data_IF_555301731975
#
_entry.id   IF_555301731975
#
_cell.length_a   1.000
_cell.length_b   1.000
_cell.length_c   1.000
_cell.angle_alpha   90.00
_cell.angle_beta   90.00
_cell.angle_gamma   90.00
#
_symmetry.space_group_name_H-M   'P 1'
#
loop_
_entity.id
_entity.type
_entity.pdbx_description
1 polymer ?
#
# COMPACT_ATOMS: atom_id res chain seq x y z
N UNK A 1 13.42 5.02 48.17
CA UNK A 1 13.80 6.59 49.17
C UNK A 1 14.86 6.57 48.30
N UNK A 2 15.17 8.19 47.13
CA UNK A 2 16.05 8.63 46.98
C UNK A 2 15.01 9.41 45.68
N UNK A 3 14.63 10.32 45.20
CA UNK A 3 14.32 11.21 44.20
C UNK A 3 15.62 12.27 43.33
N UNK A 4 15.47 11.96 42.34
CA UNK A 4 16.41 12.69 41.64
C UNK A 4 15.65 12.93 40.23
N UNK A 5 15.67 14.35 40.75
CA UNK A 5 15.39 16.01 40.01
C UNK A 5 15.79 16.11 38.91
N UNK A 6 16.00 15.76 37.97
CA UNK A 6 16.82 16.59 36.56
C UNK A 6 16.30 17.98 36.69
N UNK A 7 16.99 18.57 36.92
CA UNK A 7 17.00 20.02 36.71
C UNK A 7 17.21 20.72 35.37
N UNK A 8 15.95 20.93 34.16
CA UNK A 8 16.38 21.55 32.92
C UNK A 8 17.52 23.15 33.46
N UNK A 9 18.86 23.00 32.43
CA UNK A 9 19.27 24.16 32.41
C UNK A 9 18.60 24.81 31.45
N UNK A 10 18.15 26.34 32.23
CA UNK A 10 17.95 27.70 31.05
C UNK A 10 19.13 28.01 30.32
N UNK A 11 18.78 27.68 28.35
CA UNK A 11 19.71 27.98 27.92
C UNK A 11 18.97 29.93 27.07
N UNK A 12 19.41 30.91 27.62
CA UNK A 12 19.01 32.18 27.12
C UNK A 12 19.53 32.15 26.01
N UNK A 13 18.60 32.97 25.03
CA UNK A 13 18.10 33.18 23.27
C UNK A 13 19.66 34.04 23.48
N UNK A 14 20.14 34.09 22.54
CA UNK A 14 20.83 34.91 21.56
C UNK A 14 20.72 35.83 21.19
N UNK A 15 21.32 37.02 21.15
CA UNK A 15 20.84 38.13 20.31
C UNK A 15 21.67 38.38 19.05
N UNK A 16 20.31 38.62 17.85
CA UNK A 16 21.43 38.82 16.66
C UNK A 16 21.97 40.40 16.67
N UNK A 17 22.91 41.12 15.99
CA UNK A 17 23.21 42.64 15.80
C UNK A 17 22.61 42.95 14.94
N UNK A 18 21.91 44.17 15.03
CA UNK A 18 21.05 44.81 14.12
C UNK A 18 22.10 45.28 13.16
N UNK A 19 21.79 45.18 11.76
CA UNK A 19 22.75 45.99 10.72
C UNK A 19 21.93 47.40 10.46
N UNK A 20 22.45 48.89 10.17
CA UNK A 20 22.04 49.82 10.15
C UNK A 20 21.72 49.75 8.84
N UNK A 21 20.87 49.94 8.10
CA UNK A 21 20.66 50.33 6.44
C UNK A 21 21.20 52.03 6.25
N UNK A 22 22.10 52.01 5.23
CA UNK A 22 22.71 53.26 5.09
C UNK A 22 21.86 54.19 3.87
N UNK A 23 21.84 55.07 4.13
CA UNK A 23 20.45 55.77 2.94
C UNK A 23 21.83 56.53 2.21
N UNK A 24 21.80 56.37 0.75
CA UNK A 24 22.43 57.33 0.25
C UNK A 24 22.99 56.80 -1.62
N UNK A 25 22.11 57.31 -2.32
CA UNK A 25 22.43 57.17 -3.66
C UNK A 25 21.23 57.07 -4.75
N UNK A 26 20.36 58.10 -4.73
CA UNK A 26 19.44 58.68 -6.18
C UNK A 26 20.45 59.14 -7.07
N UNK A 27 21.01 58.69 -7.99
CA UNK A 27 21.43 59.44 -9.54
C UNK A 27 21.84 58.45 -10.18
N UNK A 28 21.54 58.37 -11.73
CA UNK A 28 21.39 58.11 -12.82
C UNK A 28 21.97 56.96 -13.52
N UNK A 29 20.99 56.13 -14.28
CA UNK A 29 21.57 55.47 -15.31
C UNK A 29 19.88 55.18 -15.89
N UNK A 30 19.53 56.27 -16.90
CA UNK A 30 18.67 56.11 -17.99
C UNK A 30 19.69 55.90 -19.66
N UNK A 31 19.39 54.85 -19.92
CA UNK A 31 19.84 54.70 -21.16
C UNK A 31 20.51 53.31 -21.13
N UNK A 32 19.17 52.67 -21.73
CA UNK A 32 19.75 51.32 -22.49
C UNK A 32 18.15 50.55 -22.78
N UNK A 33 17.06 50.92 -22.74
CA UNK A 33 16.42 50.06 -23.90
C UNK A 33 17.04 49.05 -24.72
N UNK A 34 16.96 48.21 -25.14
CA UNK A 34 17.13 47.23 -26.47
C UNK A 34 17.34 46.04 -25.64
N UNK A 35 16.33 45.00 -26.50
CA UNK A 35 16.37 43.95 -26.63
C UNK A 35 17.10 42.19 -25.87
N UNK A 36 16.06 42.28 -24.98
CA UNK A 36 16.52 40.90 -24.55
C UNK A 36 14.87 40.48 -23.80
N UNK A 37 14.08 40.05 -24.92
CA UNK A 37 13.09 39.30 -24.76
C UNK A 37 13.70 37.75 -25.29
N UNK A 38 14.24 37.57 -23.51
CA UNK A 38 14.63 36.37 -23.68
C UNK A 38 13.10 35.50 -22.91
N UNK A 39 13.29 34.63 -23.70
CA UNK A 39 12.02 33.74 -24.17
C UNK A 39 12.43 32.70 -22.86
N UNK A 40 11.96 33.33 -21.38
CA UNK A 40 11.23 32.48 -20.40
C UNK A 40 10.28 31.39 -20.79
N UNK A 41 10.89 30.43 -21.75
CA UNK A 41 9.59 29.50 -21.67
C UNK A 41 9.69 28.61 -19.91
N UNK A 42 8.87 28.86 -19.05
CA UNK A 42 8.23 28.26 -18.53
C UNK A 42 8.12 27.20 -18.39
N UNK A 43 8.91 26.03 -18.23
CA UNK A 43 8.22 25.12 -18.51
C UNK A 43 7.37 24.35 -17.30
N UNK A 44 5.89 24.61 -18.16
CA UNK A 44 4.75 24.24 -17.08
C UNK A 44 4.72 22.70 -17.54
N UNK A 45 5.13 22.29 -16.89
CA UNK A 45 5.08 20.60 -16.68
C UNK A 45 3.24 20.37 -16.98
N UNK A 46 2.78 19.67 -18.03
CA UNK A 46 1.30 20.03 -18.29
C UNK A 46 0.77 19.22 -17.08
N UNK A 47 -0.13 19.90 -16.47
CA UNK A 47 -0.40 19.59 -15.46
C UNK A 47 -1.57 18.22 -16.51
N UNK A 48 -1.36 17.15 -15.72
CA UNK A 48 -1.42 15.25 -16.56
C UNK A 48 -3.15 15.85 -16.68
N UNK A 49 -4.07 16.31 -17.69
CA UNK A 49 -5.09 16.04 -18.00
C UNK A 49 -5.60 14.82 -17.67
N UNK A 50 -6.67 14.71 -16.45
CA UNK A 50 -6.90 13.15 -16.73
C UNK A 50 -7.42 12.74 -17.78
N UNK A 51 -6.74 11.79 -18.61
CA UNK A 51 -6.89 10.92 -19.61
C UNK A 51 -8.07 10.61 -19.52
N UNK A 52 -9.75 10.57 -20.23
CA UNK A 52 -10.43 9.62 -20.62
C UNK A 52 -9.53 8.53 -20.72
N UNK A 53 -10.18 7.56 -19.38
CA UNK A 53 -9.35 6.26 -18.95
C UNK A 53 -9.24 5.93 -17.75
N UNK A 54 -8.81 4.32 -18.08
CA UNK A 54 -8.18 3.59 -16.42
C UNK A 54 -6.72 3.90 -16.44
N UNK A 55 -6.23 4.29 -15.78
CA UNK A 55 -4.58 4.06 -14.97
C UNK A 55 -4.19 2.96 -13.92
N UNK A 56 -2.88 2.62 -13.67
CA UNK A 56 -2.67 1.91 -12.91
C UNK A 56 -1.83 2.77 -11.87
N UNK A 57 -1.78 3.08 -11.05
CA UNK A 57 -0.34 4.23 -10.23
C UNK A 57 0.00 3.51 -9.35
N UNK A 58 1.24 3.13 -8.74
CA UNK A 58 1.86 2.16 -7.79
C UNK A 58 2.31 3.11 -6.98
N UNK A 59 1.50 3.40 -5.74
CA UNK A 59 2.30 4.42 -4.72
C UNK A 59 3.41 4.20 -4.00
N UNK A 60 3.45 2.83 -3.50
CA UNK A 60 4.85 2.66 -3.10
C UNK A 60 5.40 0.68 -3.25
N UNK A 61 5.75 -0.06 -3.52
CA UNK A 61 6.37 -1.14 -3.79
C UNK A 61 7.31 -1.71 -3.03
N UNK A 62 7.55 -1.25 -1.59
CA UNK A 62 8.67 -1.88 -0.88
C UNK A 62 7.49 -2.75 -0.29
N UNK A 63 8.33 -4.23 -0.31
CA UNK A 63 6.90 -5.14 1.06
C UNK A 63 7.49 -5.50 2.04
N UNK A 64 7.06 -6.22 2.96
CA UNK A 64 7.61 -6.58 4.02
C UNK A 64 7.59 -4.86 5.32
N UNK A 65 7.44 -5.61 6.57
CA UNK A 65 7.58 -4.55 7.54
C UNK A 65 9.17 -3.88 8.05
N UNK A 66 10.19 -4.10 7.21
CA UNK A 66 11.40 -3.91 7.05
C UNK A 66 11.56 -2.47 6.85
N UNK A 67 12.72 -1.38 7.71
CA UNK A 67 13.34 -0.50 6.60
C UNK A 67 14.68 -0.90 6.18
N UNK A 68 14.92 -0.57 4.55
CA UNK A 68 15.57 -0.94 3.64
C UNK A 68 16.89 0.41 3.41
N UNK A 69 16.62 1.70 4.20
CA UNK A 69 17.05 2.64 3.95
C UNK A 69 16.82 3.86 3.78
N UNK A 70 16.89 5.13 3.11
CA UNK A 70 16.64 6.49 3.53
C UNK A 70 16.37 6.35 1.25
N UNK A 71 16.44 6.09 0.57
CA UNK A 71 16.46 5.66 -0.80
C UNK A 71 15.61 4.61 -1.42
N UNK A 72 15.60 3.71 -0.30
CA UNK A 72 14.41 2.67 -0.07
C UNK A 72 13.23 2.97 -0.95
N UNK A 73 12.04 2.72 -1.67
CA UNK A 73 10.76 2.89 -2.18
C UNK A 73 9.93 2.80 -0.95
N UNK A 74 8.91 3.04 -0.97
CA UNK A 74 7.53 3.39 0.29
C UNK A 74 7.12 1.94 -0.16
N UNK A 75 6.42 1.78 1.43
CA UNK A 75 5.52 0.62 1.43
C UNK A 75 4.59 0.82 0.71
N UNK A 76 4.32 -0.66 0.32
CA UNK A 76 2.91 -1.49 -0.71
C UNK A 76 1.93 -0.80 -0.89
N UNK A 77 1.71 0.18 -1.65
CA UNK A 77 -0.08 0.43 -1.79
C UNK A 77 0.21 0.72 -3.62
N UNK A 78 -1.52 0.46 -3.98
CA UNK A 78 -1.53 0.62 -5.42
C UNK A 78 -2.83 1.36 -5.68
N UNK A 79 -3.17 2.49 -6.91
CA UNK A 79 -3.94 3.04 -7.35
C UNK A 79 -4.25 3.08 -8.34
N UNK A 80 -5.83 2.15 -8.58
CA UNK A 80 -6.16 1.80 -10.17
C UNK A 80 -7.10 3.56 -10.04
N UNK A 81 -6.84 4.91 -10.94
CA UNK A 81 -7.48 5.75 -11.20
C UNK A 81 -8.16 5.41 -12.41
N UNK A 82 -9.74 5.36 -12.33
CA UNK A 82 -10.74 5.64 -13.26
C UNK A 82 -11.72 6.95 -13.28
N UNK A 83 -11.53 7.60 -14.08
CA UNK A 83 -12.32 9.17 -14.83
C UNK A 83 -12.29 9.78 -13.38
N UNK A 84 -10.89 9.97 -13.04
CA UNK A 84 -10.31 10.63 -11.61
C UNK A 84 -11.25 10.03 -10.75
N UNK A 85 -11.30 9.10 -10.21
CA UNK A 85 -11.65 8.37 -9.08
C UNK A 85 -10.93 7.14 -8.74
N UNK A 86 -10.60 7.10 -7.84
CA UNK A 86 -9.17 6.13 -7.46
C UNK A 86 -9.86 5.13 -6.87
N UNK A 87 -9.26 3.81 -6.85
CA UNK A 87 -9.80 2.72 -5.85
C UNK A 87 -8.01 2.12 -4.91
N UNK A 88 -7.94 1.88 -4.02
CA UNK A 88 -6.81 1.50 -3.45
C UNK A 88 -6.72 0.43 -3.24
N UNK A 89 -5.37 -0.50 -3.63
CA UNK A 89 -5.14 -1.75 -3.23
C UNK A 89 -3.78 -1.90 -2.46
N UNK A 90 -4.31 -1.89 -0.56
CA UNK A 90 -3.25 -2.04 0.59
C UNK A 90 -2.83 -0.14 0.82
N UNK A 91 -2.30 -0.18 2.02
CA UNK A 91 -1.77 1.23 2.66
C UNK A 91 -0.67 0.92 3.11
N UNK A 92 0.81 0.58 2.59
CA UNK A 92 1.98 0.75 3.45
C UNK A 92 3.08 1.82 3.75
N UNK A 93 3.77 1.93 4.39
CA UNK A 93 4.20 2.93 5.12
C UNK A 93 4.51 4.22 3.77
N UNK A 94 3.81 5.58 3.96
CA UNK A 94 3.69 6.70 3.49
C UNK A 94 2.70 6.37 2.13
N UNK A 95 1.74 5.87 1.82
CA UNK A 95 1.20 5.53 0.96
C UNK A 95 -0.16 6.99 0.88
N UNK A 96 -0.25 7.51 1.65
CA UNK A 96 -1.00 8.60 2.18
C UNK A 96 -0.05 9.77 1.11
N UNK A 97 1.05 9.91 1.71
CA UNK A 97 1.76 10.72 1.14
C UNK A 97 1.74 10.89 -0.57
N UNK A 98 2.18 9.48 -0.77
CA UNK A 98 2.13 9.31 -2.56
C UNK A 98 1.11 9.66 -3.08
N UNK A 99 -0.13 9.02 -2.67
CA UNK A 99 -1.60 9.46 -2.96
C UNK A 99 -1.13 11.15 -3.40
N UNK A 100 -1.06 11.78 -2.42
CA UNK A 100 -1.30 13.12 -2.76
C UNK A 100 0.03 14.27 -3.33
N UNK A 101 1.60 13.16 -3.34
CA UNK A 101 2.43 13.26 -4.82
C UNK A 101 1.73 12.66 -6.03
N UNK A 102 1.22 11.76 -6.02
CA UNK A 102 0.26 11.33 -7.35
C UNK A 102 -0.36 12.23 -7.94
N UNK A 103 -1.22 13.21 -7.28
CA UNK A 103 -1.42 14.48 -7.39
C UNK A 103 -3.29 13.66 -7.56
N UNK A 104 -3.32 12.61 -6.55
CA UNK A 104 -4.75 12.07 -6.39
C UNK A 104 -5.16 13.18 -4.94
N UNK A 105 -6.89 13.86 -5.61
CA UNK A 105 -6.79 15.07 -4.44
C UNK A 105 -8.33 14.16 -3.49
N UNK A 106 -7.83 14.78 -2.11
CA UNK A 106 -8.68 14.30 -1.33
C UNK A 106 -10.27 14.30 -1.68
N UNK A 107 -10.83 13.23 -1.25
CA UNK A 107 -12.41 12.70 -1.90
C UNK A 107 -12.70 12.65 -3.23
N UNK A 108 -11.21 11.68 -4.13
CA UNK A 108 -10.89 11.49 -5.09
C UNK A 108 -11.35 9.52 -4.77
N UNK A 109 -10.88 9.25 -3.92
CA UNK A 109 -10.96 7.96 -3.14
C UNK A 109 -12.55 7.47 -3.14
N UNK A 110 -12.88 6.34 -4.00
CA UNK A 110 -13.63 5.02 -3.48
C UNK A 110 -13.83 4.29 -2.49
N UNK A 111 -12.92 3.82 -2.88
CA UNK A 111 -12.94 2.38 -1.89
C UNK A 111 -11.20 1.99 -1.88
N UNK A 112 -11.31 1.17 -0.45
CA UNK A 112 -9.97 1.01 -0.38
C UNK A 112 -10.17 -0.76 0.10
N UNK A 113 -9.07 -1.96 -0.39
CA UNK A 113 -8.91 -3.04 -0.65
C UNK A 113 -7.94 -3.24 0.12
N UNK A 114 -8.10 -4.00 1.05
CA UNK A 114 -7.17 -4.86 1.98
C UNK A 114 -6.99 -6.01 2.17
N UNK A 115 -5.98 -6.42 1.07
CA UNK A 115 -5.33 -8.06 0.77
C UNK A 115 -4.91 -8.97 1.74
N UNK A 116 -4.93 -8.15 3.05
CA UNK A 116 -4.65 -8.96 4.71
C UNK A 116 -4.52 -7.43 5.66
N UNK A 117 -3.64 -8.45 6.75
CA UNK A 117 -4.25 -7.44 7.48
C UNK A 117 -2.69 -7.07 8.47
N UNK A 118 -1.71 -7.86 7.67
CA UNK A 118 -0.09 -7.27 8.09
C UNK A 118 0.11 -5.87 7.94
N UNK A 119 1.21 -5.89 9.07
CA UNK A 119 1.26 -4.27 9.28
C UNK A 119 1.45 -3.35 8.09
N UNK A 120 2.33 -4.14 6.83
CA UNK A 120 3.41 -3.26 6.19
C UNK A 120 2.24 -3.48 4.64
N UNK A 121 0.88 -3.63 5.10
CA UNK A 121 -0.19 -3.18 4.04
C UNK A 121 -1.42 -2.43 4.81
N UNK A 122 -1.09 -2.09 5.78
CA UNK A 122 -2.53 -1.48 6.38
C UNK A 122 -1.82 -0.02 7.50
N UNK A 123 -0.24 0.43 7.67
CA UNK A 123 0.08 0.54 8.65
C UNK A 123 -0.39 2.06 8.50
N UNK A 124 -0.54 3.01 7.14
CA UNK A 124 -1.00 4.07 6.59
C UNK A 124 -2.39 4.51 6.91
N UNK A 125 -3.35 3.50 7.44
CA UNK A 125 -4.68 3.36 7.36
C UNK A 125 -4.98 4.82 7.80
N UNK A 126 -4.13 4.87 9.14
CA UNK A 126 -4.68 5.71 9.93
C UNK A 126 -4.57 7.67 9.29
N UNK A 127 -3.27 7.90 8.31
CA UNK A 127 -3.24 9.15 7.62
C UNK A 127 -4.02 9.22 6.77
N UNK A 128 -4.82 7.87 6.20
CA UNK A 128 -6.03 8.21 5.02
C UNK A 128 -7.24 8.69 5.51
N UNK A 129 -7.53 8.00 6.54
CA UNK A 129 -8.81 8.38 7.52
C UNK A 129 -8.78 9.70 8.37
N UNK A 130 -7.80 10.20 8.91
CA UNK A 130 -7.74 10.96 9.53
C UNK A 130 -7.49 12.44 8.99
N UNK A 131 -6.75 12.68 7.92
CA UNK A 131 -5.82 13.81 7.53
C UNK A 131 -7.33 14.53 6.19
N UNK A 132 -7.60 15.19 6.06
CA UNK A 132 -8.59 16.40 4.88
C UNK A 132 -9.76 15.97 5.36
N UNK A 133 -10.39 15.92 6.36
CA UNK A 133 -11.65 15.86 6.52
C UNK A 133 -12.44 17.13 6.51
N UNK A 134 -12.46 18.21 6.11
CA UNK A 134 -12.58 18.96 5.46
C UNK A 134 -13.08 19.29 3.83
N UNK A 135 -12.13 18.58 3.16
CA UNK A 135 -12.09 18.48 2.14
C UNK A 135 -12.76 17.26 1.25
N UNK A 136 -12.77 15.78 2.28
CA UNK A 136 -13.93 15.12 2.33
C UNK A 136 -15.40 15.52 2.45
N UNK A 137 -15.59 16.15 2.99
CA UNK A 137 -16.59 16.63 3.49
C UNK A 137 -17.21 17.64 2.04
N UNK A 138 -16.75 18.56 1.92
CA UNK A 138 -16.90 19.34 0.58
C UNK A 138 -17.02 18.55 -0.58
N UNK A 139 -16.21 17.38 -0.90
CA UNK A 139 -16.30 16.26 -2.24
C UNK A 139 -17.68 15.73 -1.73
N UNK A 140 -18.28 15.51 -0.39
CA UNK A 140 -19.18 14.75 -0.31
C UNK A 140 -19.17 13.29 -0.33
N UNK A 141 -17.43 12.76 -0.34
CA UNK A 141 -17.64 11.85 -0.48
C UNK A 141 -17.21 10.45 0.89
N UNK A 142 -17.64 9.73 0.46
CA UNK A 142 -17.70 8.54 1.40
C UNK A 142 -16.57 7.35 0.84
N UNK A 143 -15.75 7.21 2.07
CA UNK A 143 -14.59 5.76 1.15
C UNK A 143 -15.25 4.78 2.19
N UNK A 144 -15.60 3.74 0.77
CA UNK A 144 -15.63 2.65 1.49
C UNK A 144 -14.27 1.38 1.70
N UNK A 145 -13.93 1.44 2.93
CA UNK A 145 -12.74 0.05 3.04
C UNK A 145 -13.45 -1.23 3.21
N UNK A 146 -12.97 -2.22 1.96
CA UNK A 146 -13.22 -3.50 2.09
C UNK A 146 -11.51 -4.67 2.46
N UNK A 147 -12.40 -5.09 3.29
CA UNK A 147 -10.66 -6.43 3.73
C UNK A 147 -10.92 -7.84 4.32
N UNK A 148 -10.16 -8.45 5.01
CA UNK A 148 -10.33 -9.37 5.73
C UNK A 148 -11.36 -8.76 6.82
N UNK A 149 -12.53 -10.22 7.02
CA UNK A 149 -13.00 -10.57 8.23
C UNK A 149 -12.56 -10.97 9.22
N UNK A 150 -13.18 -11.32 10.50
CA UNK A 150 -12.23 -11.36 11.63
C UNK A 150 -11.99 -13.14 10.69
N UNK A 151 -10.72 -13.49 11.46
CA UNK A 151 -10.03 -14.49 11.87
C UNK A 151 -10.59 -15.79 12.34
N UNK A 152 -10.92 -15.70 13.14
CA UNK A 152 -11.90 -16.34 14.40
C UNK A 152 -10.83 -17.10 15.67
N UNK A 153 -10.45 -18.45 15.70
CA UNK A 153 -9.59 -18.39 16.29
C UNK A 153 -7.94 -18.44 15.90
N UNK A 154 -7.02 -18.47 16.52
CA UNK A 154 -5.19 -17.94 16.15
C UNK A 154 -4.96 -19.21 15.68
N UNK A 155 -3.93 -19.19 14.91
CA UNK A 155 -3.13 -20.17 14.03
C UNK A 155 -2.43 -21.26 15.16
N UNK A 156 -2.22 -22.53 15.03
CA UNK A 156 -1.31 -23.03 16.12
C UNK A 156 0.10 -22.01 15.94
N UNK A 157 0.69 -22.25 17.27
CA UNK A 157 2.05 -22.26 17.29
C UNK A 157 3.02 -23.08 16.52
N UNK A 158 4.02 -22.19 15.48
CA UNK A 158 5.18 -23.06 14.75
C UNK A 158 5.45 -23.98 15.78
N UNK A 159 6.22 -25.57 15.35
CA UNK A 159 6.35 -26.49 15.96
C UNK A 159 8.25 -25.51 16.71
N UNK A 160 8.16 -25.76 17.90
CA UNK A 160 9.47 -25.48 18.88
C UNK A 160 9.15 -24.02 19.14
N UNK A 161 8.15 -23.10 19.14
CA UNK A 161 8.27 -22.32 19.48
C UNK A 161 7.44 -21.97 20.76
N UNK A 162 7.71 -21.43 21.84
CA UNK A 162 7.16 -21.06 22.53
C UNK A 162 5.85 -20.22 22.72
N UNK A 163 4.81 -20.16 23.25
CA UNK A 163 3.68 -18.88 22.77
C UNK A 163 3.52 -17.72 23.57
N UNK A 164 4.08 -16.59 23.01
CA UNK A 164 4.31 -15.25 24.11
C UNK A 164 2.03 -15.18 24.56
N UNK A 165 2.09 -14.11 25.43
CA UNK A 165 0.62 -13.52 25.94
C UNK A 165 -0.07 -13.23 24.55
N UNK A 166 -1.07 -13.63 24.51
CA UNK A 166 -2.13 -13.37 22.97
C UNK A 166 -2.42 -11.57 23.19
N UNK A 167 -2.01 -10.69 22.12
CA UNK A 167 -2.33 -9.74 22.30
C UNK A 167 -4.14 -9.38 22.03
N UNK A 168 -4.81 -8.50 22.53
CA UNK A 168 -5.87 -8.28 22.63
C UNK A 168 -6.80 -9.90 22.74
N UNK A 169 -6.54 -10.13 23.45
CA UNK A 169 -7.13 -12.08 23.90
C UNK A 169 -8.69 -11.58 23.42
N UNK A 170 -9.04 -10.82 23.87
CA UNK A 170 -11.05 -11.01 23.51
C UNK A 170 -11.22 -10.99 22.10
N UNK A 171 -10.35 -10.57 21.21
CA UNK A 171 -10.28 -10.14 19.80
C UNK A 171 -9.34 -10.30 18.97
N UNK A 172 -8.09 -11.78 19.42
CA UNK A 172 -6.86 -11.45 19.00
C UNK A 172 -6.72 -11.84 16.88
N UNK A 173 -7.98 -12.19 16.34
CA UNK A 173 -8.43 -12.24 14.82
C UNK A 173 -8.62 -11.40 14.52
N UNK A 174 -9.45 -10.66 15.42
CA UNK A 174 -10.02 -8.76 14.22
C UNK A 174 -9.92 -8.54 12.92
N UNK A 175 -10.78 -8.40 12.64
CA UNK A 175 -11.24 -8.07 11.05
C UNK A 175 -10.94 -6.63 10.93
N UNK A 176 -11.32 -6.28 9.38
CA UNK A 176 -11.18 -4.97 8.64
C UNK A 176 -11.92 -3.81 9.89
N UNK A 177 -13.01 -4.30 9.80
CA UNK A 177 -14.02 -3.40 10.61
C UNK A 177 -13.33 -3.07 12.33
N UNK A 178 -13.12 -4.27 12.99
CA UNK A 178 -12.69 -4.01 14.03
C UNK A 178 -11.11 -3.19 14.25
N UNK A 179 -10.30 -3.34 12.76
CA UNK A 179 -9.26 -2.49 12.61
C UNK A 179 -9.63 -1.10 12.62
N UNK A 180 -10.53 -0.65 11.51
CA UNK A 180 -10.93 0.83 11.53
C UNK A 180 -11.28 1.18 12.98
N UNK A 181 -12.27 0.34 13.47
CA UNK A 181 -12.64 0.83 14.75
C UNK A 181 -11.39 1.34 15.68
N UNK A 182 -11.08 0.12 15.94
CA UNK A 182 -9.43 0.51 16.80
C UNK A 182 -8.68 1.80 16.55
N UNK A 183 -8.47 2.19 15.07
CA UNK A 183 -7.87 3.50 14.57
C UNK A 183 -8.53 4.79 15.26
N UNK A 184 -9.44 4.79 14.89
CA UNK A 184 -10.43 5.55 15.00
C UNK A 184 -10.48 5.58 16.51
N UNK A 185 -10.58 4.59 17.53
CA UNK A 185 -10.68 4.88 19.06
C UNK A 185 -8.94 5.22 19.67
N UNK A 186 -8.37 4.96 19.02
CA UNK A 186 -7.28 5.56 19.41
C UNK A 186 -6.51 6.83 19.32
N UNK A 187 -7.09 7.68 17.78
CA UNK A 187 -7.54 8.89 18.04
C UNK A 187 -8.19 9.58 18.62
N UNK A 188 -9.12 9.60 19.59
CA UNK A 188 -10.46 10.47 20.31
C UNK A 188 -9.63 11.06 20.90
N UNK A 189 -9.04 11.19 21.77
CA UNK A 189 -8.40 12.36 22.20
C UNK A 189 -8.53 13.33 21.33
N UNK A 190 -7.86 13.52 20.11
CA UNK A 190 -7.66 14.35 18.96
C UNK A 190 -9.13 14.70 18.24
N UNK A 191 -9.39 13.90 18.32
CA UNK A 191 -11.31 13.93 17.26
C UNK A 191 -11.63 14.48 18.10
N UNK A 192 -12.00 13.81 19.64
CA UNK A 192 -12.75 15.08 20.57
C UNK A 192 -12.73 16.55 20.85
N UNK A 193 -11.50 16.85 20.82
CA UNK A 193 -11.09 17.85 20.88
C UNK A 193 -11.22 18.74 19.73
N UNK A 194 -10.97 18.32 18.25
CA UNK A 194 -11.38 18.94 16.68
C UNK A 194 -12.46 19.30 16.80
N UNK A 195 -13.24 18.17 16.90
CA UNK A 195 -14.79 18.42 16.84
C UNK A 195 -15.44 19.23 17.54
N UNK A 196 -15.20 19.63 18.85
CA UNK A 196 -15.94 20.03 19.81
C UNK A 196 -15.87 21.38 19.95
N UNK A 197 -14.08 21.92 19.75
CA UNK A 197 -13.19 23.53 19.85
C UNK A 197 -13.32 23.75 18.78
N UNK A 198 -12.87 23.12 17.43
CA UNK A 198 -12.68 23.78 16.32
C UNK A 198 -13.52 23.80 15.22
N UNK A 199 -14.74 22.53 15.75
CA UNK A 199 -15.83 22.58 14.68
C UNK A 199 -15.67 21.63 13.06
N UNK A 200 -14.22 21.03 13.44
CA UNK A 200 -13.80 20.06 12.46
C UNK A 200 -14.60 18.91 12.37
N UNK A 201 -15.44 18.60 10.88
CA UNK A 201 -16.43 17.18 11.06
C UNK A 201 -15.97 16.38 11.35
N UNK A 202 -17.15 15.40 12.22
CA UNK A 202 -16.41 14.20 12.64
C UNK A 202 -16.01 13.29 11.63
N UNK A 203 -14.96 12.91 11.13
CA UNK A 203 -14.14 11.84 10.27
C UNK A 203 -15.26 10.29 10.32
N UNK A 204 -15.59 9.69 11.23
CA UNK A 204 -16.77 8.77 10.75
C UNK A 204 -17.86 8.86 9.85
N UNK A 205 -17.95 9.69 9.98
CA UNK A 205 -19.26 10.11 8.29
C UNK A 205 -18.71 10.55 6.82
N UNK A 206 -17.24 10.09 6.96
CA UNK A 206 -16.60 10.28 5.79
C UNK A 206 -16.25 8.74 5.14
N UNK A 207 -16.26 7.31 6.02
CA UNK A 207 -15.87 5.95 5.38
C UNK A 207 -16.81 5.00 6.17
N UNK A 208 -16.72 4.28 5.73
CA UNK A 208 -17.10 2.99 5.98
C UNK A 208 -16.22 1.76 5.95
N UNK A 209 -16.21 0.81 7.02
CA UNK A 209 -15.75 -0.54 6.81
C UNK A 209 -16.32 -1.54 6.72
N UNK A 210 -16.16 -2.78 6.25
CA UNK A 210 -16.70 -3.91 5.26
C UNK A 210 -15.70 -4.72 5.43
N UNK A 211 -16.03 -6.12 6.86
CA UNK A 211 -15.46 -6.79 6.11
C UNK A 211 -15.71 -8.37 5.25
N UNK A 212 -15.27 -8.30 4.27
CA UNK A 212 -15.30 -9.57 3.05
C UNK A 212 -15.21 -10.49 3.97
N UNK A 213 -16.65 -11.49 3.84
CA UNK A 213 -17.13 -12.40 4.01
C UNK A 213 -16.63 -13.68 3.02
N UNK A 214 -15.37 -14.70 3.34
CA UNK A 214 -15.63 -15.82 2.83
C UNK A 214 -16.57 -16.76 2.16
N UNK A 215 -17.18 -17.12 1.10
CA UNK A 215 -18.49 -17.98 0.72
C UNK A 215 -18.43 -19.17 1.45
N UNK A 216 -19.54 -19.16 2.41
CA UNK A 216 -19.80 -20.49 2.92
C UNK A 216 -19.13 -22.02 2.43
N UNK A 217 -18.91 -22.56 2.96
CA UNK A 217 -18.71 -23.87 2.65
C UNK A 217 -17.20 -23.84 2.23
N UNK A 218 -16.63 -23.12 1.52
CA UNK A 218 -14.94 -23.03 0.88
C UNK A 218 -13.97 -23.54 1.93
N UNK A 219 -13.97 -22.69 2.92
CA UNK A 219 -12.54 -22.82 3.44
C UNK A 219 -13.52 -24.08 4.80
N UNK A 220 -12.90 -25.47 5.41
CA UNK A 220 -12.81 -25.76 6.09
C UNK A 220 -12.59 -25.67 7.41
N UNK A 221 -10.82 -25.66 7.27
CA UNK A 221 -10.32 -25.60 8.61
C UNK A 221 -8.90 -24.26 7.76
N UNK A 222 -8.75 -23.30 8.48
CA UNK A 222 -7.90 -21.75 7.82
C UNK A 222 -6.63 -22.66 8.59
N UNK A 223 -6.50 -23.48 9.18
CA UNK A 223 -5.13 -24.03 9.96
C UNK A 223 -4.37 -25.30 8.99
N UNK A 224 -5.25 -25.79 8.27
CA UNK A 224 -4.67 -27.10 7.16
C UNK A 224 -4.97 -26.15 5.57
N UNK A 225 -6.02 -25.35 5.08
CA UNK A 225 -5.82 -25.25 3.88
C UNK A 225 -6.59 -23.50 4.17
N UNK A 226 -5.88 -22.84 3.77
CA UNK A 226 -6.82 -21.09 4.03
C UNK A 226 -7.03 -20.84 2.87
N UNK A 227 -6.53 -21.26 1.50
CA UNK A 227 -6.84 -20.99 0.36
C UNK A 227 -6.90 -22.11 -0.86
N UNK A 228 -8.16 -22.64 -0.10
CA UNK A 228 -8.47 -24.04 -0.66
C UNK A 228 -9.23 -23.56 -2.37
N UNK A 229 -8.85 -24.51 -3.50
CA UNK A 229 -9.39 -24.45 -4.57
C UNK A 229 -11.04 -23.79 -4.71
N UNK A 230 -11.01 -22.38 -5.23
CA UNK A 230 -12.08 -21.88 -5.53
C UNK A 230 -12.50 -20.76 -6.14
N UNK A 231 -13.78 -20.68 -7.04
CA UNK A 231 -14.48 -19.65 -7.84
C UNK A 231 -14.27 -18.08 -7.42
N UNK A 232 -13.71 -17.08 -8.30
CA UNK A 232 -13.66 -15.68 -7.57
C UNK A 232 -15.12 -14.83 -7.47
N UNK A 233 -15.14 -14.31 -6.62
CA UNK A 233 -16.46 -14.01 -6.23
C UNK A 233 -16.41 -12.21 -5.82
N UNK A 234 -17.75 -11.54 -6.01
CA UNK A 234 -17.71 -10.16 -6.57
C UNK A 234 -17.69 -9.88 -5.07
N UNK A 235 -16.97 -8.54 -4.72
CA UNK A 235 -16.83 -7.71 -3.19
C UNK A 235 -17.26 -6.57 -3.43
N UNK A 236 -17.37 -6.12 -4.86
CA UNK A 236 -17.64 -4.36 -5.06
C UNK A 236 -18.15 -4.25 -6.47
N UNK A 237 -19.17 -3.15 -6.53
CA UNK A 237 -19.14 -3.02 -7.91
C UNK A 237 -19.64 -1.93 -7.82
N UNK A 238 -19.74 -0.56 -8.75
CA UNK A 238 -20.09 0.86 -9.12
C UNK A 238 -20.28 1.10 -10.63
N UNK A 239 -20.40 1.95 -11.41
CA UNK A 239 -20.61 2.52 -12.61
C UNK A 239 -19.18 2.11 -13.46
N UNK A 240 -17.96 2.39 -12.85
CA UNK A 240 -16.77 2.34 -13.48
C UNK A 240 -16.17 0.61 -13.16
N UNK A 241 -16.13 0.56 -12.21
CA UNK A 241 -15.38 -0.57 -11.76
C UNK A 241 -16.56 -1.93 -11.12
N UNK A 242 -15.70 -3.12 -11.48
CA UNK A 242 -15.98 -4.26 -10.52
C UNK A 242 -14.93 -4.76 -10.02
N UNK A 243 -15.40 -5.72 -8.92
CA UNK A 243 -14.02 -5.83 -7.79
C UNK A 243 -14.48 -7.38 -8.01
N UNK A 244 -13.46 -8.10 -8.12
CA UNK A 244 -13.91 -9.73 -7.54
C UNK A 244 -13.03 -9.88 -6.90
N UNK A 245 -12.60 -10.78 -5.60
CA UNK A 245 -11.96 -11.38 -4.45
C UNK A 245 -11.45 -13.01 -5.33
N UNK A 246 -10.15 -13.33 -4.69
CA UNK A 246 -10.15 -14.87 -4.11
C UNK A 246 -9.34 -14.95 -3.06
N UNK A 247 -9.33 -15.96 -2.37
CA UNK A 247 -8.09 -16.74 -1.36
C UNK A 247 -6.91 -17.00 -2.49
N UNK A 248 -6.32 -16.64 -1.73
CA UNK A 248 -4.63 -16.88 -2.30
C UNK A 248 -3.14 -16.94 -0.77
N UNK A 249 -2.68 -18.17 -0.71
CA UNK A 249 -2.04 -19.10 0.19
C UNK A 249 -0.78 -17.77 0.49
N UNK A 250 -0.57 -17.76 1.68
CA UNK A 250 0.05 -17.35 2.25
C UNK A 250 0.62 -17.49 4.04
N UNK A 251 0.78 -18.40 3.92
CA UNK A 251 1.14 -19.05 4.96
C UNK A 251 0.23 -19.87 6.09
N UNK A 252 -0.44 -19.15 6.70
CA UNK A 252 -1.28 -19.01 7.91
C UNK A 252 -2.33 -18.02 8.33
N UNK A 253 -1.74 -17.09 7.24
CA UNK A 253 -2.84 -16.04 7.16
C UNK A 253 -3.68 -16.26 6.51
N UNK A 254 -4.84 -15.67 7.09
CA UNK A 254 -6.28 -16.04 6.82
C UNK A 254 -7.40 -15.17 7.06
N UNK A 255 -8.55 -14.42 6.24
CA UNK A 255 -8.18 -13.95 5.12
C UNK A 255 -7.37 -13.45 4.53
N UNK A 256 -6.66 -14.09 3.43
CA UNK A 256 -5.96 -13.31 2.56
C UNK A 256 -6.27 -13.55 0.94
N UNK A 257 -6.01 -12.16 0.65
CA UNK A 257 -7.22 -12.12 -0.57
C UNK A 257 -6.39 -11.80 -1.79
N UNK A 258 -6.57 -12.05 -3.18
CA UNK A 258 -6.20 -11.54 -4.34
C UNK A 258 -7.32 -10.58 -5.09
N UNK A 259 -7.41 -9.74 -5.83
CA UNK A 259 -8.23 -8.99 -6.46
C UNK A 259 -8.14 -8.89 -7.80
N UNK A 260 -9.30 -9.02 -8.71
CA UNK A 260 -9.33 -8.33 -9.87
C UNK A 260 -9.78 -7.02 -9.97
N UNK A 261 -9.91 -5.89 -10.77
CA UNK A 261 -10.57 -4.70 -11.48
C UNK A 261 -10.87 -4.89 -12.44
N UNK A 262 -12.09 -4.89 -12.94
CA UNK A 262 -12.42 -4.98 -14.69
C UNK A 262 -13.24 -3.79 -14.86
N UNK A 263 -12.33 -2.82 -15.79
CA UNK A 263 -13.27 -1.74 -16.27
C UNK A 263 -13.48 -1.11 -17.48
N UNK A 264 -14.06 -0.58 -18.00
CA UNK A 264 -14.14 -0.47 -19.55
C UNK A 264 -12.97 -0.02 -20.51
N UNK A 265 -11.95 -0.01 -19.68
CA UNK A 265 -10.42 0.32 -20.56
C UNK A 265 -9.90 -0.97 -19.97
N UNK A 266 -9.79 -1.97 -19.83
CA UNK A 266 -8.77 -3.24 -19.13
C UNK A 266 -9.05 -3.82 -17.57
N UNK A 267 -8.55 -4.68 -17.43
CA UNK A 267 -8.46 -5.59 -16.18
C UNK A 267 -7.01 -5.61 -15.72
N UNK A 268 -6.73 -5.55 -14.35
CA UNK A 268 -5.81 -5.33 -13.67
C UNK A 268 -6.13 -6.39 -12.36
N UNK A 269 -4.99 -7.19 -12.06
CA UNK A 269 -5.11 -8.08 -10.80
C UNK A 269 -4.20 -7.91 -10.09
N UNK A 270 -3.99 -7.25 -8.92
CA UNK A 270 -3.56 -7.57 -8.01
C UNK A 270 -2.91 -8.82 -7.21
N UNK A 271 -1.90 -9.47 -7.13
CA UNK A 271 -1.72 -10.84 -5.97
C UNK A 271 -1.96 -10.93 -4.48
N UNK A 272 -1.87 -9.44 -3.85
CA UNK A 272 -1.55 -10.11 -2.39
C UNK A 272 -0.45 -10.44 -2.02
N UNK A 273 -0.01 -10.34 -1.21
CA UNK A 273 1.08 -11.49 -0.34
C UNK A 273 0.53 -12.96 -0.85
N UNK A 274 1.40 -13.99 -1.62
CA UNK A 274 1.10 -15.20 -2.01
C UNK A 274 2.39 -16.20 -2.25
N UNK A 275 2.59 -17.35 -2.01
CA UNK A 275 2.73 -18.41 -2.62
C UNK A 275 2.08 -18.45 -3.82
N UNK A 276 3.01 -19.51 -5.05
CA UNK A 276 2.51 -19.79 -6.33
C UNK A 276 1.09 -20.27 -6.32
N UNK A 277 -0.18 -19.62 -6.32
CA UNK A 277 -1.49 -19.64 -6.19
C UNK A 277 -2.41 -20.30 -7.82
N UNK A 278 -2.89 -21.17 -7.48
CA UNK A 278 -3.57 -21.78 -8.71
C UNK A 278 -5.20 -20.78 -8.68
N UNK A 279 -5.72 -20.78 -7.39
CA UNK A 279 -6.32 -19.25 -7.37
C UNK A 279 -6.18 -17.99 -7.76
N UNK A 280 -4.99 -17.59 -7.88
CA UNK A 280 -4.49 -16.58 -8.49
C UNK A 280 -4.70 -16.73 -9.96
N UNK A 281 -3.75 -17.48 -10.39
CA UNK A 281 -3.54 -17.82 -12.24
C UNK A 281 -4.98 -18.11 -12.16
N UNK A 282 -6.23 -18.96 -11.83
CA UNK A 282 -7.75 -18.66 -12.14
C UNK A 282 -7.84 -17.33 -12.03
N UNK A 283 -8.02 -16.39 -11.02
CA UNK A 283 -8.35 -14.72 -11.11
C UNK A 283 -7.41 -14.01 -12.18
N UNK A 284 -6.86 -14.29 -12.32
CA UNK A 284 -5.76 -13.30 -13.48
C UNK A 284 -5.73 -13.76 -14.81
N UNK A 285 -6.65 -14.72 -15.03
CA UNK A 285 -6.99 -15.45 -16.58
C UNK A 285 -7.37 -13.69 -17.17
N UNK A 286 -6.35 -14.38 -18.49
CA UNK A 286 -6.51 -13.01 -20.02
C UNK A 286 -6.62 -11.73 -19.17
N UNK A 287 -5.92 -11.24 -18.10
CA UNK A 287 -6.21 -9.65 -17.11
C UNK A 287 -4.80 -9.26 -18.64
N UNK A 288 -5.11 -7.78 -18.29
CA UNK A 288 -4.48 -6.97 -19.06
C UNK A 288 -3.06 -6.74 -18.61
N UNK A 289 -3.08 -6.52 -16.95
CA UNK A 289 -2.18 -6.48 -15.91
C UNK A 289 -2.15 -7.34 -14.78
N UNK A 290 -1.34 -8.19 -14.75
CA UNK A 290 -1.14 -8.83 -13.45
C UNK A 290 0.11 -8.13 -12.49
N UNK A 291 -0.29 -7.41 -11.36
CA UNK A 291 0.91 -6.75 -10.19
C UNK A 291 0.52 -7.96 -9.00
N UNK A 292 2.01 -8.43 -8.98
CA UNK A 292 2.53 -9.71 -8.40
C UNK A 292 3.74 -8.50 -7.42
N UNK A 293 3.42 -9.68 -6.42
CA UNK A 293 4.65 -9.64 -4.99
C UNK A 293 5.77 -10.63 -5.50
N UNK A 294 6.85 -10.29 -4.97
CA UNK A 294 8.38 -10.99 -5.05
C UNK A 294 9.02 -10.87 -4.05
N UNK A 295 9.88 -12.26 -3.55
CA UNK A 295 10.62 -12.18 -2.60
C UNK A 295 12.01 -12.92 -3.03
N UNK A 296 13.28 -12.05 -3.27
CA UNK A 296 14.04 -12.39 -3.56
C UNK A 296 14.78 -13.59 -2.54
N UNK A 297 15.28 -14.66 -3.12
CA UNK A 297 15.38 -15.64 -2.24
C UNK A 297 16.72 -15.56 -1.80
N UNK A 298 17.82 -15.39 -2.58
CA UNK A 298 18.76 -14.78 -1.80
C UNK A 298 19.01 -13.84 -0.66
N UNK A 299 18.20 -12.92 -0.60
CA UNK A 299 18.25 -12.19 0.48
C UNK A 299 17.82 -13.07 1.64
N UNK A 300 16.60 -13.80 1.43
CA UNK A 300 15.78 -14.80 2.63
C UNK A 300 17.67 -15.80 3.05
N UNK A 301 18.27 -16.00 2.56
CA UNK A 301 18.95 -17.09 3.00
C UNK A 301 20.70 -15.76 3.71
N UNK A 302 20.24 -14.59 3.48
CA UNK A 302 20.97 -13.48 4.15
C UNK A 302 20.59 -13.40 5.67
N UNK A 303 19.36 -13.13 5.31
CA UNK A 303 18.43 -12.57 6.93
C UNK A 303 18.37 -13.91 7.82
N UNK A 304 17.79 -14.61 7.10
CA UNK A 304 17.74 -16.53 8.53
C UNK A 304 18.84 -16.55 8.61
N UNK A 305 20.28 -16.25 8.17
CA UNK A 305 21.54 -16.63 8.36
C UNK A 305 21.97 -18.12 8.53
N UNK A 306 23.17 -18.56 8.66
CA UNK A 306 23.92 -19.71 7.83
C UNK A 306 22.92 -21.31 9.08
N UNK A 307 22.70 -22.38 8.31
CA UNK A 307 22.61 -23.20 8.70
C UNK A 307 23.66 -24.04 9.89
N UNK A 308 23.26 -24.72 10.58
CA UNK A 308 21.77 -25.39 11.03
C UNK A 308 20.98 -24.34 11.48
N UNK A 309 19.53 -24.17 11.37
CA UNK A 309 18.88 -23.04 11.78
C UNK A 309 18.27 -23.75 13.12
N UNK A 310 18.11 -22.74 13.92
CA UNK A 310 17.09 -22.81 15.14
C UNK A 310 15.69 -22.93 15.20
N UNK A 311 14.57 -23.08 15.74
CA UNK A 311 13.13 -23.15 15.87
C UNK A 311 12.89 -21.78 15.25
N UNK A 312 13.38 -20.74 15.58
CA UNK A 312 13.05 -19.63 15.20
C UNK A 312 13.01 -18.89 13.62
N UNK A 313 14.27 -19.56 13.38
CA UNK A 313 14.88 -19.06 11.95
C UNK A 313 14.12 -20.12 10.85
N UNK A 314 13.55 -21.21 11.63
CA UNK A 314 13.13 -22.46 10.49
C UNK A 314 11.45 -21.94 10.60
N UNK A 315 10.97 -21.45 11.29
CA UNK A 315 9.90 -20.21 11.13
C UNK A 315 10.11 -18.92 10.18
N UNK A 316 10.89 -18.41 10.50
CA UNK A 316 10.82 -17.66 9.42
C UNK A 316 11.19 -17.95 8.12
N UNK A 317 12.31 -18.47 7.80
CA UNK A 317 12.56 -18.88 6.73
C UNK A 317 10.92 -20.03 6.06
N UNK A 318 10.37 -20.70 6.52
CA UNK A 318 9.01 -20.93 6.22
C UNK A 318 8.27 -19.76 5.80
N UNK A 319 8.08 -18.94 6.43
CA UNK A 319 7.70 -17.64 6.70
C UNK A 319 7.68 -16.86 5.03
N UNK A 320 9.08 -16.77 4.68
CA UNK A 320 9.46 -16.01 3.86
C UNK A 320 9.36 -16.95 2.40
N UNK A 321 9.88 -18.07 2.11
CA UNK A 321 10.18 -18.95 1.05
C UNK A 321 8.56 -19.81 0.75
N UNK A 322 7.47 -20.07 1.66
CA UNK A 322 6.62 -20.57 1.65
C UNK A 322 5.22 -19.73 1.59
N UNK A 323 5.52 -19.01 1.86
CA UNK A 323 4.40 -17.84 1.69
C UNK A 323 4.41 -16.63 0.90
N UNK A 324 5.21 -16.44 0.08
CA UNK A 324 5.59 -15.70 -1.09
C UNK A 324 6.12 -16.52 -2.23
N UNK A 325 6.20 -15.21 -3.48
CA UNK A 325 6.53 -16.06 -4.38
C UNK A 325 8.22 -15.44 -4.85
N UNK A 326 8.75 -16.19 -5.70
CA UNK A 326 9.91 -15.60 -6.05
C UNK A 326 9.79 -15.13 -7.40
N UNK A 327 10.76 -14.53 -8.11
CA UNK A 327 10.60 -13.53 -9.25
C UNK A 327 9.92 -15.05 -10.73
N UNK A 328 10.57 -15.96 -10.76
CA UNK A 328 11.15 -16.61 -11.49
C UNK A 328 9.19 -17.36 -11.35
N UNK A 329 8.51 -17.67 -10.21
CA UNK A 329 7.53 -18.16 -9.60
C UNK A 329 5.95 -17.55 -10.14
N UNK A 330 6.17 -15.87 -10.21
CA UNK A 330 5.44 -14.83 -10.56
C UNK A 330 5.41 -14.85 -11.86
N UNK A 331 6.63 -14.89 -12.95
CA UNK A 331 6.70 -15.41 -14.34
C UNK A 331 5.57 -16.35 -14.27
N UNK A 332 5.75 -17.39 -13.72
CA UNK A 332 5.15 -18.91 -14.50
C UNK A 332 3.80 -18.73 -13.98
N UNK A 333 3.09 -17.80 -12.85
CA UNK A 333 1.64 -17.45 -12.71
C UNK A 333 1.27 -16.77 -13.76
N UNK A 334 2.42 -15.62 -14.61
CA UNK A 334 1.59 -14.85 -15.57
C UNK A 334 1.77 -15.42 -16.47
N UNK A 335 2.42 -16.64 -17.29
CA UNK A 335 2.08 -17.33 -17.93
C UNK A 335 1.16 -18.03 -18.05
N UNK A 336 0.86 -18.64 -16.93
CA UNK A 336 -0.39 -19.60 -16.75
C UNK A 336 -1.52 -19.25 -16.84
N UNK A 337 -1.21 -17.68 -16.21
CA UNK A 337 -2.73 -16.77 -16.91
C UNK A 337 -3.17 -16.45 -17.86
N UNK A 338 -1.73 -16.36 -18.62
CA UNK A 338 -2.08 -15.69 -20.23
C UNK A 338 -2.55 -14.02 -19.79
N UNK A 339 -1.71 -13.49 -18.91
CA UNK A 339 -1.90 -11.78 -18.46
C UNK A 339 -0.72 -11.09 -19.80
N UNK A 340 -1.13 -9.94 -20.30
CA UNK A 340 -0.46 -9.78 -21.08
C UNK A 340 0.66 -8.83 -20.77
N UNK A 341 0.55 -8.32 -19.34
CA UNK A 341 1.46 -7.69 -19.27
C UNK A 341 2.06 -7.99 -17.46
N UNK A 342 3.53 -8.29 -16.82
CA UNK A 342 3.54 -8.25 -15.26
C UNK A 342 4.25 -7.34 -14.82
N UNK A 343 3.74 -6.84 -13.81
CA UNK A 343 4.33 -5.89 -12.82
C UNK A 343 4.92 -6.20 -11.83
N UNK A 344 6.29 -6.25 -11.26
CA UNK A 344 6.42 -6.76 -10.15
C UNK A 344 6.62 -5.35 -9.05
N UNK A 345 5.47 -6.03 -7.86
CA UNK A 345 5.77 -5.43 -6.58
C UNK A 345 5.18 -5.42 -5.56
N UNK A 346 5.55 -4.84 -4.25
CA UNK A 346 5.65 -5.90 -3.23
C UNK A 346 7.17 -6.42 -3.46
N UNK A 347 8.15 -5.35 -3.05
CA UNK A 347 9.66 -6.13 -3.53
C UNK A 347 10.26 -6.63 -2.11
N UNK A 348 11.27 -7.56 -2.11
CA UNK A 348 10.99 -8.04 -0.52
C UNK A 348 12.94 -8.84 -1.05
N UNK A 349 13.79 -7.76 -0.44
CA UNK A 349 13.68 -6.80 -0.04
C UNK A 349 13.72 -5.48 -1.36
N UNK A 350 12.55 -4.19 -0.58
CA UNK A 350 12.67 -2.97 -1.43
C UNK A 350 13.97 -2.48 -1.94
N UNK A 351 15.32 -2.92 -1.44
CA UNK A 351 16.36 -2.55 -2.04
C UNK A 351 16.86 -2.92 -2.90
N UNK A 352 16.93 -4.35 -2.94
CA UNK A 352 17.88 -5.04 -4.27
C UNK A 352 17.69 -4.47 -5.60
N UNK A 353 18.89 -5.12 -5.98
CA UNK A 353 19.08 -4.55 -7.25
C UNK A 353 17.92 -5.55 -8.55
N UNK A 354 18.39 -4.54 -9.56
CA UNK A 354 17.16 -4.70 -10.52
C UNK A 354 17.08 -6.09 -11.06
N UNK A 355 18.39 -6.41 -11.61
CA UNK A 355 18.82 -7.99 -12.05
C UNK A 355 18.30 -8.62 -11.40
N UNK A 356 17.91 -8.91 -9.89
CA UNK A 356 17.59 -10.33 -8.95
C UNK A 356 15.70 -10.09 -9.62
N UNK A 357 15.05 -9.35 -9.68
CA UNK A 357 13.78 -9.31 -10.12
C UNK A 357 13.48 -9.04 -11.78
N UNK A 358 14.68 -9.16 -12.46
CA UNK A 358 14.27 -10.07 -13.81
C UNK A 358 14.12 -11.00 -14.52
N UNK A 359 14.31 -12.07 -13.13
CA UNK A 359 14.44 -13.20 -13.27
C UNK A 359 13.33 -13.59 -13.53
N UNK A 360 11.95 -13.00 -13.62
CA UNK A 360 10.55 -13.26 -13.87
C UNK A 360 10.66 -13.16 -15.58
N UNK A 361 11.43 -12.85 -16.30
CA UNK A 361 11.78 -12.77 -17.75
C UNK A 361 12.02 -14.50 -18.08
N UNK A 362 12.47 -15.09 -17.19
CA UNK A 362 13.01 -16.47 -17.38
C UNK A 362 11.62 -17.16 -17.88
N UNK A 363 10.50 -17.13 -17.22
CA UNK A 363 8.92 -18.22 -17.30
C UNK A 363 7.93 -17.03 -17.93
N UNK A 364 7.99 -16.20 -18.03
CA UNK A 364 7.38 -14.83 -18.74
C UNK A 364 7.87 -14.47 -19.74
N UNK A 365 7.08 -14.45 -21.56
CA UNK A 365 7.48 -14.33 -22.17
C UNK A 365 7.21 -12.52 -22.51
N UNK A 366 6.00 -12.48 -22.24
CA UNK A 366 5.41 -11.02 -22.12
C UNK A 366 6.28 -9.69 -21.70
N UNK A 367 5.97 -9.07 -21.75
CA UNK A 367 6.71 -7.65 -20.93
C UNK A 367 6.45 -7.39 -19.44
N UNK A 368 7.81 -7.48 -18.76
CA UNK A 368 8.53 -7.83 -17.54
C UNK A 368 8.50 -5.92 -17.12
N UNK A 369 7.73 -5.52 -16.22
CA UNK A 369 7.55 -4.17 -15.45
C UNK A 369 8.26 -4.35 -13.85
N UNK A 370 9.25 -3.48 -13.53
CA UNK A 370 9.60 -3.59 -12.32
C UNK A 370 9.09 -2.68 -11.90
N UNK A 371 8.22 -2.36 -11.15
CA UNK A 371 7.54 -0.92 -10.08
C UNK A 371 8.27 -0.53 -9.53
N UNK A 372 7.93 1.18 -9.83
CA UNK A 372 8.41 2.43 -8.94
C UNK A 372 7.45 3.11 -8.84
N UNK A 373 8.09 3.31 -7.64
CA UNK A 373 6.86 4.78 -6.47
C UNK A 373 6.38 5.76 -7.55
N UNK A 374 5.35 5.65 -7.85
CA UNK A 374 5.01 6.29 -8.48
C UNK A 374 4.52 6.14 -10.03
N UNK A 375 5.00 5.40 -10.38
CA UNK A 375 5.05 4.79 -11.54
C UNK A 375 3.45 4.80 -12.28
N UNK A 376 3.06 5.18 -13.44
CA UNK A 376 1.60 5.28 -13.92
C UNK A 376 1.39 4.29 -15.11
N UNK A 377 1.07 3.34 -15.25
CA UNK A 377 0.57 2.67 -16.14
C UNK A 377 -0.53 2.49 -16.80
N UNK A 378 -0.69 2.92 -18.14
CA UNK A 378 -2.38 2.84 -18.54
C UNK A 378 -2.85 2.12 -18.91
N UNK A 379 -4.18 1.36 -19.00
CA UNK A 379 -4.49 0.07 -19.02
C UNK A 379 -5.34 0.24 -20.59
N UNK A 380 -5.09 0.79 -21.13
CA UNK A 380 -5.61 0.58 -22.84
C UNK A 380 -4.32 1.46 -22.90
N UNK A 381 -3.30 0.89 -24.09
CA UNK A 381 -2.13 1.43 -25.20
C UNK A 381 -3.09 2.32 -25.90
N UNK A 382 -2.28 3.42 -26.46
CA UNK A 382 -3.04 4.06 -27.36
C UNK A 382 -2.89 3.59 -28.92
#
# INVERSE_FOLDING_TARGET
MSEAHMRFADVAPASLPARRLAAGGLRRWLGRAAAALGVAALLAAPAAQAADGAELVLLGVAGGPTWYGNDAPHGISSALVVDGKAYLVDLGSGAYRQLRRAGIKPGAEQAVFLTHLHTDHIIDLASLLMYDPSARRRAKASLQIYGPGRRGALPPLAPGLAGDPVIHAENPGAGTVDLVDSVVAGMAADLNIRVRSEGVPDVRGFFQAHDIVVPAGVVKDPNVDPAPPMEPFEVWRDERVTVSAILVPHGLVYPNFAYRFDTASGSVVFSGDTALSPNLVKLARGADILVHEAIDPAWVDHIVGPKPWDARQQALARQLLEAHTTPQQAGEAATRAGVRKLVLSHLVPGDAPAEHWLHARETFKGPVVLGQDLMRIPLKQP
#
